data_IF_045243534096
#
_entry.id   IF_045243534096
#
_cell.length_a   1.000
_cell.length_b   1.000
_cell.length_c   1.000
_cell.angle_alpha   90.00
_cell.angle_beta   90.00
_cell.angle_gamma   90.00
#
_symmetry.space_group_name_H-M   'P 1'
#
loop_
_entity.id
_entity.type
_entity.pdbx_description
1 polymer ?
#
# COMPACT_ATOMS: atom_id res chain seq x y z
N UNK A 1 -22.68 -16.61 -8.94
CA UNK A 1 -24.20 -16.16 -7.86
C UNK A 1 -23.41 -15.76 -7.00
N UNK A 2 -24.01 -14.96 -5.94
CA UNK A 2 -23.69 -13.90 -5.15
C UNK A 2 -24.49 -14.26 -3.48
N UNK A 3 -23.93 -14.60 -2.34
CA UNK A 3 -25.01 -14.95 -1.38
C UNK A 3 -25.84 -14.17 -0.67
N UNK A 4 -24.76 -12.91 -0.86
CA UNK A 4 -25.51 -11.58 -0.20
C UNK A 4 -24.70 -10.47 -1.33
N UNK A 5 -25.26 -8.88 -0.81
CA UNK A 5 -25.01 -7.93 -1.16
C UNK A 5 -23.52 -7.49 -1.33
N UNK A 6 -22.52 -8.26 0.02
CA UNK A 6 -21.75 -8.32 0.42
C UNK A 6 -20.52 -9.06 -0.65
N UNK A 7 -20.72 -10.24 -0.89
CA UNK A 7 -20.15 -11.14 -1.78
C UNK A 7 -19.73 -10.30 -3.31
N UNK A 8 -20.87 -9.34 -3.72
CA UNK A 8 -21.42 -8.86 -5.35
C UNK A 8 -20.26 -7.48 -4.94
N UNK A 9 -20.17 -6.73 -3.60
CA UNK A 9 -19.97 -5.63 -3.49
C UNK A 9 -17.89 -6.19 -3.24
N UNK A 10 -17.31 -6.99 -3.05
CA UNK A 10 -16.64 -7.46 -2.62
C UNK A 10 -15.61 -8.03 -4.01
N UNK A 11 -16.80 -8.68 -4.82
CA UNK A 11 -15.96 -9.07 -6.42
C UNK A 11 -15.88 -7.97 -7.14
N UNK A 12 -16.68 -6.93 -6.90
CA UNK A 12 -17.16 -5.86 -8.14
C UNK A 12 -15.42 -4.84 -7.40
N UNK A 13 -15.12 -4.53 -6.29
CA UNK A 13 -14.13 -4.41 -5.85
C UNK A 13 -12.45 -4.90 -6.26
N UNK A 14 -12.96 -6.14 -5.82
CA UNK A 14 -11.53 -7.09 -6.45
C UNK A 14 -10.92 -7.12 -7.52
N UNK A 15 -12.06 -7.00 -8.88
CA UNK A 15 -12.01 -7.40 -10.01
C UNK A 15 -11.98 -5.70 -10.51
N UNK A 16 -12.91 -4.88 -10.27
CA UNK A 16 -12.15 -3.66 -10.92
C UNK A 16 -10.96 -2.97 -10.26
N UNK A 17 -11.18 -2.86 -8.90
CA UNK A 17 -10.01 -1.82 -8.51
C UNK A 17 -8.42 -3.39 -8.08
N UNK A 18 -8.65 -4.07 -8.78
CA UNK A 18 -6.98 -4.75 -8.70
C UNK A 18 -6.93 -4.99 -10.15
N UNK A 19 -7.76 -4.76 -11.72
CA UNK A 19 -7.37 -4.50 -12.37
C UNK A 19 -6.98 -3.62 -13.42
N UNK A 20 -7.41 -2.31 -11.97
CA UNK A 20 -6.64 -1.18 -12.44
C UNK A 20 -5.59 -0.69 -12.28
N UNK A 21 -5.09 -1.50 -11.10
CA UNK A 21 -3.72 -1.40 -10.28
C UNK A 21 -2.87 -2.15 -11.60
N UNK A 22 -3.30 -3.21 -11.58
CA UNK A 22 -2.21 -4.51 -12.54
C UNK A 22 -1.96 -3.73 -13.88
N UNK A 23 -3.04 -3.11 -14.43
CA UNK A 23 -2.93 -2.93 -15.78
C UNK A 23 -1.59 -1.55 -15.53
N UNK A 24 -1.30 -0.72 -14.50
CA UNK A 24 -0.23 0.01 -14.50
C UNK A 24 0.88 -0.55 -13.42
N UNK A 25 1.28 -1.84 -13.71
CA UNK A 25 2.46 -2.28 -13.05
C UNK A 25 3.72 -1.20 -13.60
N UNK A 26 4.65 -0.56 -12.69
CA UNK A 26 5.50 0.51 -12.97
C UNK A 26 5.43 1.50 -12.01
N UNK A 27 6.44 2.16 -12.20
CA UNK A 27 6.94 3.35 -11.51
C UNK A 27 5.99 4.50 -11.73
N UNK A 28 6.38 4.42 -13.08
CA UNK A 28 5.29 6.17 -13.81
C UNK A 28 3.40 5.77 -13.96
N UNK A 29 3.31 4.34 -14.15
CA UNK A 29 2.29 3.71 -14.16
C UNK A 29 1.44 4.16 -13.07
N UNK A 30 2.03 3.57 -11.75
CA UNK A 30 1.64 3.08 -10.42
C UNK A 30 0.72 5.00 -10.00
N UNK A 31 1.26 5.68 -10.34
CA UNK A 31 0.65 6.96 -9.45
C UNK A 31 -0.98 7.16 -11.10
N UNK A 32 -0.94 6.62 -12.01
CA UNK A 32 -2.07 6.87 -12.91
C UNK A 32 -3.31 6.13 -12.60
N UNK A 33 -2.80 4.69 -11.65
CA UNK A 33 -3.32 3.60 -11.43
C UNK A 33 -4.00 4.11 -10.22
N UNK A 34 -2.85 4.78 -9.14
CA UNK A 34 -4.24 5.33 -7.88
C UNK A 34 -4.99 6.52 -8.07
N UNK A 35 -4.02 7.32 -8.88
CA UNK A 35 -5.16 7.90 -9.71
C UNK A 35 -6.92 7.48 -9.98
N UNK A 36 -6.77 6.71 -11.23
CA UNK A 36 -7.83 5.88 -11.53
C UNK A 36 -8.47 5.31 -10.42
N UNK A 37 -8.11 4.71 -9.29
CA UNK A 37 -8.33 4.22 -8.18
C UNK A 37 -9.33 5.58 -7.40
N UNK A 38 -8.94 6.21 -6.82
CA UNK A 38 -9.17 7.69 -6.13
C UNK A 38 -10.62 7.92 -7.25
N UNK A 39 -10.61 7.82 -8.45
CA UNK A 39 -11.83 8.45 -9.57
C UNK A 39 -12.80 7.39 -9.28
N UNK A 40 -12.67 5.78 -9.35
CA UNK A 40 -13.21 4.54 -9.46
C UNK A 40 -14.14 4.88 -7.52
N UNK A 41 -13.31 5.13 -6.54
CA UNK A 41 -13.81 5.44 -5.21
C UNK A 41 -14.95 6.42 -5.21
N UNK A 42 -14.60 7.66 -5.80
CA UNK A 42 -14.94 8.59 -6.17
C UNK A 42 -16.47 8.68 -6.40
N UNK A 43 -16.80 8.04 -7.80
CA UNK A 43 -18.21 7.48 -8.56
C UNK A 43 -18.62 6.52 -8.17
N UNK A 44 -18.28 5.82 -7.37
CA UNK A 44 -18.97 4.68 -6.43
C UNK A 44 -19.24 5.18 -4.86
N UNK A 45 -18.43 6.33 -4.63
CA UNK A 45 -18.90 6.39 -2.97
C UNK A 45 -20.07 6.04 -2.04
N UNK A 46 -21.27 6.36 -2.98
CA UNK A 46 -22.17 5.33 -2.34
C UNK A 46 -22.02 4.25 -1.79
N UNK A 47 -22.08 3.52 -2.49
CA UNK A 47 -22.07 2.09 -2.67
C UNK A 47 -20.14 1.70 -1.96
N UNK A 48 -19.35 2.19 -1.58
CA UNK A 48 -18.10 2.24 -0.99
C UNK A 48 -18.35 2.37 0.44
N UNK A 49 -19.41 3.84 0.76
CA UNK A 49 -19.59 3.80 2.19
C UNK A 49 -20.63 2.41 2.50
N UNK A 50 -22.08 2.14 2.04
CA UNK A 50 -22.77 1.47 2.11
C UNK A 50 -22.02 -0.15 2.39
N UNK A 51 -20.37 -0.31 1.57
CA UNK A 51 -19.88 -1.44 2.08
C UNK A 51 -18.81 -1.45 3.17
N UNK A 52 -18.18 -0.66 3.65
CA UNK A 52 -17.50 -0.10 4.73
C UNK A 52 -17.98 -0.28 6.02
N UNK A 53 -19.72 0.62 6.09
CA UNK A 53 -20.45 0.43 7.04
C UNK A 53 -21.10 -0.98 7.49
N UNK A 54 -21.56 -2.02 6.26
CA UNK A 54 -21.68 -2.84 6.82
C UNK A 54 -20.48 -4.09 7.04
N UNK A 55 -19.77 -4.07 6.25
CA UNK A 55 -18.18 -5.11 6.27
C UNK A 55 -17.62 -4.65 7.32
N UNK A 56 -17.64 -3.42 7.57
CA UNK A 56 -16.63 -3.06 8.79
C UNK A 56 -14.95 -3.02 8.33
N UNK A 57 -14.11 -2.14 8.70
CA UNK A 57 -13.03 -2.08 8.55
C UNK A 57 -11.72 -3.17 8.38
N UNK A 58 -12.47 -3.80 9.04
CA UNK A 58 -11.68 -5.17 8.91
C UNK A 58 -11.46 -6.11 7.61
N UNK A 59 -12.98 -5.83 6.74
CA UNK A 59 -13.01 -6.28 5.79
C UNK A 59 -12.31 -5.52 4.61
N UNK A 60 -12.39 -3.69 4.82
CA UNK A 60 -11.48 -3.50 3.96
C UNK A 60 -10.08 -3.36 4.25
N UNK A 61 -9.01 -3.48 5.28
CA UNK A 61 -8.25 -3.74 5.63
C UNK A 61 -7.82 -5.42 5.28
N UNK A 62 -7.99 -6.30 4.89
CA UNK A 62 -8.18 -7.60 4.45
C UNK A 62 -8.00 -7.55 3.08
N UNK A 63 -8.63 -6.48 2.53
CA UNK A 63 -8.62 -6.71 0.96
C UNK A 63 -7.80 -5.82 0.42
N UNK A 64 -7.10 -4.92 1.58
CA UNK A 64 -5.70 -4.28 0.67
C UNK A 64 -4.82 -4.99 0.97
N UNK A 65 -4.70 -5.90 2.19
CA UNK A 65 -3.65 -7.03 2.56
C UNK A 65 -3.38 -7.90 1.47
N UNK A 66 -4.37 -8.02 1.06
CA UNK A 66 -4.48 -9.42 0.21
C UNK A 66 -4.13 -9.16 -1.53
N UNK A 67 -5.11 -8.67 -1.95
CA UNK A 67 -4.93 -7.56 -3.19
C UNK A 67 -3.90 -6.74 -3.78
N UNK A 68 -3.95 -5.55 -2.96
CA UNK A 68 -3.16 -4.81 -3.06
C UNK A 68 -1.93 -4.80 -2.70
N UNK A 69 -1.80 -5.61 -1.74
CA UNK A 69 -0.09 -5.96 -1.06
C UNK A 69 1.15 -6.20 -2.23
N UNK A 70 0.55 -6.92 -3.18
CA UNK A 70 1.61 -7.23 -4.06
C UNK A 70 2.05 -6.42 -5.19
N UNK A 71 1.14 -5.69 -5.28
CA UNK A 71 1.37 -4.14 -6.02
C UNK A 71 2.18 -3.21 -5.50
N UNK A 72 2.18 -2.91 -4.10
CA UNK A 72 2.68 -2.01 -3.21
C UNK A 72 3.92 -2.01 -2.95
N UNK A 73 4.01 -4.06 -2.93
CA UNK A 73 5.38 -4.72 -2.60
C UNK A 73 6.04 -4.53 -4.11
N UNK A 74 5.40 -4.66 -5.17
CA UNK A 74 6.32 -4.31 -6.38
C UNK A 74 6.73 -3.10 -6.76
N UNK A 75 5.65 -1.74 -6.51
CA UNK A 75 6.12 -0.74 -6.17
C UNK A 75 7.47 -0.02 -5.49
N UNK A 76 7.25 -0.28 -4.26
CA UNK A 76 8.66 -0.55 -3.31
C UNK A 76 10.11 -0.87 -4.34
N UNK A 77 9.66 -1.88 -4.31
CA UNK A 77 10.53 -2.58 -5.03
C UNK A 77 11.33 -1.66 -5.92
N UNK A 78 10.61 -1.12 -7.40
CA UNK A 78 10.71 -0.57 -8.56
C UNK A 78 11.80 1.04 -7.93
N UNK A 79 10.55 1.67 -6.96
CA UNK A 79 11.26 2.74 -6.46
C UNK A 79 12.56 2.89 -6.09
N UNK A 80 12.89 1.87 -5.12
CA UNK A 80 14.09 1.25 -4.57
C UNK A 80 15.57 1.16 -5.39
N UNK A 81 14.86 0.38 -6.55
CA UNK A 81 15.96 0.04 -7.52
C UNK A 81 16.01 1.35 -8.53
N UNK A 82 15.31 2.00 -8.43
CA UNK A 82 15.52 3.36 -9.40
C UNK A 82 16.49 4.02 -8.47
N UNK A 83 16.23 4.29 -7.49
CA UNK A 83 17.33 5.02 -6.29
C UNK A 83 18.58 4.06 -5.85
N UNK A 84 18.98 3.14 -6.41
CA UNK A 84 19.76 2.20 -6.11
C UNK A 84 20.13 2.10 -4.92
N UNK A 85 19.14 1.38 -4.14
CA UNK A 85 18.79 0.81 -3.04
C UNK A 85 18.50 -0.60 -3.25
N UNK A 86 18.59 -1.09 -2.46
CA UNK A 86 18.08 -2.73 -2.04
C UNK A 86 17.72 -3.05 -0.90
N UNK A 87 16.25 -3.17 -0.64
CA UNK A 87 15.72 -3.23 0.43
C UNK A 87 15.73 -4.67 1.29
N UNK A 88 15.95 -4.73 2.14
CA UNK A 88 15.99 -6.72 2.44
C UNK A 88 14.56 -6.46 2.35
N UNK A 89 14.12 -8.12 2.67
CA UNK A 89 13.28 -8.84 2.75
C UNK A 89 12.44 -8.46 4.02
N UNK A 90 12.75 -8.30 5.13
CA UNK A 90 12.01 -7.79 6.66
C UNK A 90 12.01 -6.93 6.42
N UNK A 91 12.68 -5.77 5.84
CA UNK A 91 12.44 -4.33 6.01
C UNK A 91 11.35 -4.25 4.64
N UNK A 92 10.98 -4.65 3.30
CA UNK A 92 10.49 -4.46 2.53
C UNK A 92 9.00 -5.43 2.85
N UNK A 93 8.84 -6.52 4.05
CA UNK A 93 7.87 -6.97 4.54
C UNK A 93 6.94 -5.49 5.31
N UNK A 94 7.92 -4.70 5.90
CA UNK A 94 7.51 -3.68 7.21
C UNK A 94 7.03 -2.92 6.37
N UNK A 95 7.83 -2.03 5.30
CA UNK A 95 7.12 -1.24 4.54
C UNK A 95 6.11 -1.39 4.01
N UNK A 96 6.13 -2.53 3.01
CA UNK A 96 4.88 -3.15 2.51
C UNK A 96 3.64 -2.88 3.44
N UNK A 97 3.55 -3.54 4.29
CA UNK A 97 2.63 -3.27 5.73
C UNK A 97 2.22 -2.20 6.65
N UNK A 98 3.41 -0.94 6.35
CA UNK A 98 3.18 0.16 6.70
C UNK A 98 2.25 0.80 5.34
N UNK A 99 2.53 0.59 4.20
CA UNK A 99 2.13 1.95 3.21
C UNK A 99 0.70 1.30 2.58
N UNK A 100 0.51 -0.22 3.18
CA UNK A 100 -0.91 -0.69 2.90
C UNK A 100 -1.63 -0.32 4.25
N UNK A 101 -1.27 -0.41 5.60
CA UNK A 101 -2.17 0.30 6.18
C UNK A 101 -2.30 2.10 6.74
N UNK A 102 -1.33 2.67 5.58
CA UNK A 102 -1.37 4.20 5.47
C UNK A 102 -2.42 4.05 4.32
N UNK A 103 -2.56 3.38 3.41
CA UNK A 103 -3.71 3.94 2.26
C UNK A 103 -5.05 3.39 2.79
N UNK A 104 -4.85 2.28 3.14
CA UNK A 104 -6.22 1.73 4.22
C UNK A 104 -6.98 2.84 4.99
N UNK A 105 -6.20 2.89 5.77
CA UNK A 105 -6.86 4.44 6.48
C UNK A 105 -7.25 5.83 5.83
N UNK A 106 -6.11 6.04 4.54
CA UNK A 106 -6.50 7.58 4.36
C UNK A 106 -7.97 7.18 2.76
N UNK A 107 -7.99 5.88 2.44
CA UNK A 107 -9.53 5.83 2.07
C UNK A 107 -10.72 5.78 2.66
N UNK A 108 -9.97 5.13 4.10
CA UNK A 108 -11.51 5.22 5.00
C UNK A 108 -11.57 6.55 5.02
N UNK A 109 -10.96 7.34 5.61
CA UNK A 109 -11.42 8.67 5.92
C UNK A 109 -11.33 9.46 4.91
N UNK A 110 -11.38 9.06 4.31
CA UNK A 110 -11.33 10.33 2.50
C UNK A 110 -13.05 9.65 2.34
N UNK A 111 -13.30 8.72 2.69
CA UNK A 111 -14.40 8.07 2.27
C UNK A 111 -16.07 8.23 3.11
N UNK A 112 -15.41 8.58 4.39
CA UNK A 112 -16.44 8.72 5.52
C UNK A 112 -16.40 10.66 5.76
N UNK A 113 -15.26 11.32 4.69
CA UNK A 113 -15.34 12.87 4.75
C UNK A 113 -14.38 13.10 6.17
N UNK A 114 -13.78 12.66 6.81
CA UNK A 114 -12.56 13.23 7.71
C UNK A 114 -11.66 13.95 7.41
N UNK A 115 -11.01 13.38 6.12
CA UNK A 115 -9.94 13.71 5.25
C UNK A 115 -10.88 14.65 3.75
N UNK A 116 -10.57 15.96 3.38
CA UNK A 116 -10.77 16.47 2.17
C UNK A 116 -9.97 16.50 0.89
N UNK A 117 -10.28 16.61 -0.29
CA UNK A 117 -9.32 16.47 -1.32
C UNK A 117 -9.94 15.45 -2.63
N UNK A 118 -9.43 16.29 -3.95
CA UNK A 118 -9.73 15.51 -4.87
C UNK A 118 -8.83 14.37 -5.27
N UNK A 119 -9.22 13.45 -6.01
CA UNK A 119 -8.67 12.06 -6.07
C UNK A 119 -7.38 12.72 -6.81
N UNK A 120 -7.28 13.66 -7.34
CA UNK A 120 -5.89 14.02 -8.13
C UNK A 120 -4.52 14.48 -6.96
N UNK A 121 -5.42 15.07 -5.76
CA UNK A 121 -5.06 15.69 -4.92
C UNK A 121 -4.15 14.47 -3.93
N UNK A 122 -4.93 13.22 -3.74
CA UNK A 122 -4.93 12.50 -2.77
C UNK A 122 -3.60 11.16 -3.44
N UNK A 123 -4.20 10.82 -4.63
CA UNK A 123 -3.00 10.09 -5.44
C UNK A 123 -1.56 11.04 -5.60
N UNK A 124 -1.54 12.19 -5.48
CA UNK A 124 -0.23 13.18 -5.77
C UNK A 124 0.18 12.62 -4.42
N UNK A 125 -0.54 12.96 -3.31
CA UNK A 125 0.10 12.97 -1.90
C UNK A 125 0.45 11.54 -1.66
N UNK A 126 -0.24 10.27 -2.09
CA UNK A 126 0.38 8.92 -1.22
C UNK A 126 1.55 8.49 -2.29
N UNK A 127 1.68 9.37 -3.31
CA UNK A 127 2.68 8.52 -4.46
C UNK A 127 4.17 9.92 -3.88
N UNK A 128 3.97 11.45 -3.72
CA UNK A 128 4.84 12.11 -3.28
C UNK A 128 5.85 11.40 -1.86
N UNK A 129 4.50 11.18 -1.02
CA UNK A 129 5.02 10.71 0.48
C UNK A 129 6.33 9.24 0.40
N UNK A 130 5.25 8.46 -0.45
CA UNK A 130 6.42 7.00 -1.02
C UNK A 130 7.40 7.28 -1.54
N UNK A 131 7.28 8.39 -1.99
CA UNK A 131 8.82 8.47 -3.21
C UNK A 131 10.10 9.32 -2.40
N UNK A 132 9.45 10.43 -1.66
CA UNK A 132 10.03 10.59 -0.54
C UNK A 132 11.03 9.55 0.58
N UNK A 133 10.15 9.41 1.08
CA UNK A 133 10.02 7.97 2.15
C UNK A 133 11.60 7.34 1.61
N UNK A 134 11.52 6.67 -0.07
CA UNK A 134 12.20 5.69 -0.34
C UNK A 134 13.93 6.55 -0.57
N UNK A 135 13.59 8.02 -1.06
CA UNK A 135 14.97 8.52 -1.42
C UNK A 135 15.54 8.72 0.09
N UNK A 136 14.58 9.22 0.93
CA UNK A 136 15.65 9.56 2.42
C UNK A 136 16.11 8.42 2.93
N UNK A 137 15.49 6.89 2.47
CA UNK A 137 15.94 6.23 3.36
C UNK A 137 17.06 5.42 2.33
N UNK A 138 17.35 5.42 0.80
CA UNK A 138 18.74 5.61 0.10
C UNK A 138 19.48 6.73 0.58
N UNK A 139 19.45 7.36 0.74
CA UNK A 139 19.98 8.83 1.02
C UNK A 139 20.80 8.28 2.81
N UNK A 140 20.42 7.93 3.40
CA UNK A 140 20.41 7.19 5.11
C UNK A 140 21.56 6.71 5.05
N UNK A 141 21.31 5.37 3.71
CA UNK A 141 22.21 4.19 3.65
C UNK A 141 23.31 4.60 3.02
N UNK A 142 23.34 5.55 1.68
CA UNK A 142 24.49 6.27 1.28
C UNK A 142 25.37 6.75 2.08
N UNK A 143 25.06 7.16 3.13
CA UNK A 143 25.76 8.45 3.81
C UNK A 143 26.52 7.35 5.08
N UNK A 144 25.96 6.11 5.51
CA UNK A 144 26.14 5.82 6.52
C UNK A 144 27.64 4.68 6.29
N UNK A 145 27.74 4.40 4.42
CA UNK A 145 29.03 3.95 4.28
C UNK A 145 28.73 1.98 4.31
N UNK A 146 29.52 1.51 3.65
CA UNK A 146 29.97 0.06 3.35
C UNK A 146 30.05 -0.63 5.10
N UNK A 147 29.06 -1.00 5.85
CA UNK A 147 28.55 -1.37 7.04
C UNK A 147 27.60 -0.72 8.11
N UNK A 148 26.92 -0.05 7.56
CA UNK A 148 25.34 0.61 7.99
C UNK A 148 24.47 -0.67 8.50
N UNK A 149 24.36 -0.97 9.57
CA UNK A 149 23.49 -1.87 10.07
C UNK A 149 22.11 -1.69 9.67
N UNK A 150 20.98 -2.72 8.98
CA UNK A 150 20.55 -2.80 8.49
C UNK A 150 19.22 -1.56 9.68
N UNK A 151 17.69 -1.10 9.73
CA UNK A 151 17.12 -0.82 10.62
C UNK A 151 16.67 -2.09 11.54
N UNK A 152 16.64 -3.66 11.75
CA UNK A 152 16.46 -4.64 12.19
C UNK A 152 17.74 -4.91 12.03
N UNK A 153 18.42 -5.61 12.81
CA UNK A 153 19.38 -6.50 13.70
C UNK A 153 18.48 -8.10 13.09
N UNK A 154 19.03 -9.06 12.37
CA UNK A 154 18.68 -10.25 12.16
C UNK A 154 18.95 -11.27 13.91
N UNK A 155 18.01 -11.68 14.06
CA UNK A 155 17.53 -12.17 15.81
C UNK A 155 18.63 -12.81 16.13
N UNK A 156 19.67 -12.61 16.67
CA UNK A 156 20.49 -13.28 17.32
C UNK A 156 20.19 -14.34 18.40
N UNK A 157 18.55 -14.62 18.41
CA UNK A 157 18.70 -15.66 19.17
C UNK A 157 18.80 -17.43 19.03
N UNK A 158 20.50 -17.10 19.23
CA UNK A 158 20.93 -18.64 19.88
C UNK A 158 21.09 -18.70 21.00
N UNK A 159 20.89 -18.55 21.89
CA UNK A 159 21.12 -18.79 23.62
C UNK A 159 22.00 -20.35 23.11
N UNK A 160 22.69 -20.55 23.95
CA UNK A 160 23.04 -21.81 24.07
C UNK A 160 22.57 -22.75 25.59
N UNK A 161 21.99 -23.95 24.62
CA UNK A 161 21.15 -24.69 25.66
C UNK A 161 22.26 -25.30 26.51
N UNK A 162 22.26 -25.12 27.78
CA UNK A 162 23.02 -26.22 28.95
C UNK A 162 22.23 -26.57 29.15
N UNK A 163 23.15 -27.78 29.43
CA UNK A 163 23.22 -28.68 29.98
C UNK A 163 22.51 -29.24 31.28
#
# INVERSE_FOLDING_TARGET
>A
HFDNVYDAVRWIFEEEAVALLREHEGVMLWQDGLLQLFQYLQENRAFCLCALRSMGRDHLKRFFQTDIRTIIQSTIRLIAAELGYEAGEQELTMLTQFYVGVLVSIVEDWLLGEIQGTPEELSRFVDQVLRDHVRGAGLRLSQAGPGAAPLLEPDHCAGPVSK
#
